data_IF_359021277223
#
_entry.id   IF_359021277223
#
_cell.length_a   1.000
_cell.length_b   1.000
_cell.length_c   1.000
_cell.angle_alpha   90.00
_cell.angle_beta   90.00
_cell.angle_gamma   90.00
#
_symmetry.space_group_name_H-M   'P 1'
#
loop_
_entity.id
_entity.type
_entity.pdbx_description
1 polymer ?
#
# COMPACT_ATOMS: atom_id res chain seq x y z
N UNK A 1 6.51 3.96 -9.83
CA UNK A 1 6.38 3.10 -8.24
C UNK A 1 5.48 2.59 -8.17
N UNK A 2 5.29 1.36 -7.22
CA UNK A 2 3.86 0.87 -7.46
C UNK A 2 3.57 0.94 -5.52
N UNK A 3 2.30 1.35 -5.10
CA UNK A 3 1.74 1.59 -4.25
C UNK A 3 0.60 -0.08 -4.08
N UNK A 4 0.07 -0.38 -2.74
CA UNK A 4 -0.59 -1.47 -2.58
C UNK A 4 -0.69 -0.80 -0.99
N UNK A 5 -2.09 -2.14 -0.66
CA UNK A 5 -2.48 -1.83 0.47
C UNK A 5 -2.77 -3.62 0.89
N UNK A 6 -2.41 -4.31 1.91
CA UNK A 6 -2.77 -5.78 2.03
C UNK A 6 -3.20 -5.75 3.57
N UNK A 7 -3.89 -7.29 3.65
CA UNK A 7 -4.71 -7.95 4.95
C UNK A 7 -4.47 -8.77 4.81
N UNK A 8 -4.59 -10.02 6.25
CA UNK A 8 -4.39 -11.27 6.44
C UNK A 8 -5.25 -12.05 5.44
N UNK A 9 -6.35 -11.08 5.10
CA UNK A 9 -7.98 -11.54 3.77
C UNK A 9 -7.74 -11.44 2.55
N UNK A 10 -7.33 -10.32 2.36
CA UNK A 10 -7.31 -10.28 0.83
C UNK A 10 -5.82 -9.31 0.91
N UNK A 11 -5.56 -9.34 -0.89
CA UNK A 11 -4.73 -8.54 -1.15
C UNK A 11 -5.48 -7.12 -1.65
N UNK A 12 -5.00 -5.92 -1.47
CA UNK A 12 -5.48 -4.96 -2.19
C UNK A 12 -5.54 -4.56 -3.81
N UNK A 13 -5.41 -3.13 -4.16
CA UNK A 13 -5.48 -2.93 -5.56
C UNK A 13 -3.63 -2.47 -6.15
N UNK A 14 -3.18 -3.15 -6.66
CA UNK A 14 -1.79 -2.79 -6.92
C UNK A 14 -1.46 -1.36 -8.02
N UNK A 15 -1.24 -0.06 -7.65
CA UNK A 15 -1.37 1.13 -7.94
C UNK A 15 0.00 1.14 -8.67
N UNK A 16 -0.35 1.16 -9.79
CA UNK A 16 0.87 2.00 -10.64
C UNK A 16 1.12 3.56 -10.54
N UNK A 17 2.31 4.03 -9.87
CA UNK A 17 2.41 5.37 -9.96
C UNK A 17 3.28 5.78 -10.95
N UNK A 18 2.97 6.65 -12.03
CA UNK A 18 3.82 7.52 -12.92
C UNK A 18 5.15 8.44 -12.09
N UNK A 19 4.80 9.06 -11.22
CA UNK A 19 5.77 9.70 -10.77
C UNK A 19 5.86 9.55 -9.63
N UNK A 20 6.90 9.89 -8.84
CA UNK A 20 7.06 10.25 -7.46
C UNK A 20 6.14 10.05 -6.50
N UNK A 21 5.95 9.36 -5.41
CA UNK A 21 5.06 9.79 -4.39
C UNK A 21 5.24 11.01 -3.71
N UNK A 22 3.99 11.99 -3.49
CA UNK A 22 4.31 13.02 -3.03
C UNK A 22 2.88 12.93 -1.97
N UNK A 23 3.14 13.79 -0.81
CA UNK A 23 1.62 14.00 -0.21
C UNK A 23 0.56 14.51 -0.47
N UNK A 24 0.16 15.01 -1.73
CA UNK A 24 -0.94 15.38 -2.33
C UNK A 24 -1.60 14.30 -3.38
N UNK A 25 -0.41 12.95 -4.14
CA UNK A 25 -0.58 12.41 -4.85
C UNK A 25 -1.03 11.13 -4.00
N UNK A 26 -0.35 11.26 -2.23
CA UNK A 26 -0.89 9.91 -1.52
C UNK A 26 -2.03 10.19 -0.89
N UNK A 27 -2.44 11.13 -0.92
CA UNK A 27 -3.72 11.94 -0.82
C UNK A 27 -5.12 11.34 -1.95
N UNK A 28 -4.45 11.18 -3.09
CA UNK A 28 -5.73 10.84 -4.41
C UNK A 28 -5.70 9.49 -4.01
N UNK A 29 -4.92 8.52 -3.47
CA UNK A 29 -5.04 7.16 -2.69
C UNK A 29 -5.85 7.17 -2.30
N UNK A 30 -5.85 7.55 -0.69
CA UNK A 30 -6.38 7.24 0.33
C UNK A 30 -7.74 6.96 0.36
N UNK A 31 -9.10 7.59 -0.60
CA UNK A 31 -9.87 7.60 -0.38
C UNK A 31 -10.42 6.42 -1.46
N UNK A 32 -10.26 6.78 -2.32
CA UNK A 32 -10.39 5.80 -3.90
C UNK A 32 -9.92 4.43 -3.38
N UNK A 33 -9.07 4.18 -2.93
CA UNK A 33 -8.43 2.71 -2.78
C UNK A 33 -7.98 2.17 -1.24
N UNK A 34 -7.87 3.05 -0.19
CA UNK A 34 -7.62 2.61 0.82
C UNK A 34 -9.03 2.67 1.80
N UNK A 35 -9.64 3.60 1.77
CA UNK A 35 -10.76 3.70 2.39
C UNK A 35 -11.57 2.67 2.18
N UNK A 36 -11.56 2.62 0.47
CA UNK A 36 -12.61 1.29 0.05
C UNK A 36 -12.22 0.10 0.48
N UNK A 37 -10.97 -0.31 0.44
CA UNK A 37 -10.24 -1.53 1.18
C UNK A 37 -10.71 -1.92 2.01
N UNK A 38 -10.29 -0.91 2.92
CA UNK A 38 -11.00 -1.02 4.66
C UNK A 38 -12.31 -1.48 4.78
N UNK A 39 -13.20 -0.86 4.09
CA UNK A 39 -14.37 -1.10 4.01
C UNK A 39 -15.16 -2.55 3.54
N UNK A 40 -14.12 -3.11 2.83
CA UNK A 40 -14.63 -4.13 2.31
C UNK A 40 -14.18 -5.37 3.55
N UNK A 41 -12.91 -5.43 3.71
CA UNK A 41 -11.99 -6.07 4.67
C UNK A 41 -12.03 -5.97 6.10
N UNK A 42 -12.79 -4.53 6.76
CA UNK A 42 -13.00 -4.86 7.98
C UNK A 42 -13.80 -3.55 8.11
N UNK A 43 -15.60 -4.66 7.93
CA UNK A 43 -16.62 -4.01 7.72
C UNK A 43 -17.33 -3.78 9.15
N UNK A 44 -16.45 -4.53 9.98
CA UNK A 44 -16.95 -3.84 11.55
C UNK A 44 -16.10 -3.17 12.25
N UNK A 45 -15.49 -2.04 11.13
CA UNK A 45 -14.97 -0.63 11.38
C UNK A 45 -13.59 -1.22 12.81
N UNK A 46 -13.09 -2.46 13.15
CA UNK A 46 -11.84 -2.49 13.95
C UNK A 46 -11.19 -2.45 13.31
N UNK A 47 -10.82 -2.19 11.84
CA UNK A 47 -9.64 -2.28 11.31
C UNK A 47 -8.40 -1.32 11.31
N UNK A 48 -7.04 -1.80 11.76
CA UNK A 48 -6.15 -1.24 11.79
C UNK A 48 -4.81 -0.95 10.29
N UNK A 49 -4.97 0.48 10.28
CA UNK A 49 -4.13 0.49 9.01
C UNK A 49 -2.89 1.03 9.40
N UNK A 50 -1.77 0.68 9.05
CA UNK A 50 -0.50 0.57 9.36
C UNK A 50 0.20 1.27 7.96
N UNK A 51 1.48 1.67 7.98
CA UNK A 51 2.11 2.72 7.12
C UNK A 51 3.49 2.82 7.79
N UNK A 52 4.58 3.28 6.93
CA UNK A 52 5.55 3.56 7.42
C UNK A 52 5.58 5.02 7.59
N UNK A 53 6.63 5.90 8.21
CA UNK A 53 6.90 7.63 8.32
C UNK A 53 7.35 8.16 7.43
N UNK A 54 7.32 7.84 5.67
CA UNK A 54 7.93 8.21 5.24
C UNK A 54 7.54 9.51 4.47
N UNK A 55 8.18 10.09 4.20
CA UNK A 55 7.57 11.67 4.13
C UNK A 55 6.12 12.19 3.59
N UNK A 56 6.09 11.51 2.59
CA UNK A 56 4.35 11.87 1.46
C UNK A 56 3.09 10.70 2.85
N UNK A 57 3.80 10.24 3.63
CA UNK A 57 2.43 9.03 4.71
C UNK A 57 3.08 10.44 5.50
N UNK A 58 3.58 10.94 6.00
CA UNK A 58 3.86 11.70 7.10
C UNK A 58 3.10 13.52 6.64
N UNK A 59 2.58 13.88 5.53
CA UNK A 59 3.14 14.96 5.24
C UNK A 59 1.09 15.37 6.43
N UNK A 60 1.50 16.85 5.81
CA UNK A 60 -0.22 17.72 6.68
C UNK A 60 -1.75 16.91 5.98
N UNK A 61 -1.24 16.94 5.14
CA UNK A 61 -2.18 16.28 4.07
C UNK A 61 -3.14 14.64 4.10
N UNK A 62 -1.96 14.10 4.28
CA UNK A 62 -2.41 12.45 4.66
C UNK A 62 -2.89 11.97 6.00
N UNK A 63 -2.18 12.79 6.68
CA UNK A 63 -2.00 13.01 8.13
C UNK A 63 -3.74 13.54 8.90
N UNK A 64 -3.88 14.53 7.87
CA UNK A 64 -5.22 15.46 8.42
C UNK A 64 -6.18 14.27 7.87
N UNK A 65 -5.96 13.71 6.73
CA UNK A 65 -7.48 13.02 6.20
C UNK A 65 -7.57 11.29 6.94
N UNK A 66 -5.95 11.19 7.67
CA UNK A 66 -6.84 9.87 8.62
C UNK A 66 -7.23 9.82 9.61
N UNK A 67 -6.95 11.25 10.39
CA UNK A 67 -7.82 12.08 11.67
C UNK A 67 -8.70 12.03 11.04
N UNK A 68 -9.16 12.63 9.75
CA UNK A 68 -10.88 12.58 9.81
C UNK A 68 -11.85 11.14 9.30
N UNK A 69 -11.16 10.45 9.25
CA UNK A 69 -11.77 8.56 9.13
C UNK A 69 -10.92 7.89 10.01
N UNK A 70 -10.84 8.03 11.70
CA UNK A 70 -10.39 7.62 12.50
C UNK A 70 -11.68 6.28 12.85
N UNK A 71 -13.10 7.35 12.67
CA UNK A 71 -14.41 6.72 13.17
C UNK A 71 -14.55 5.24 11.95
N UNK A 72 -13.88 4.88 10.71
CA UNK A 72 -14.24 4.14 10.10
C UNK A 72 -12.96 2.94 9.95
N UNK A 73 -12.11 3.68 10.38
CA UNK A 73 -10.70 2.40 11.20
C UNK A 73 -9.53 3.06 11.98
N UNK A 74 -8.74 2.62 12.40
CA UNK A 74 -7.47 2.69 13.34
C UNK A 74 -6.36 2.78 12.31
N UNK A 75 -5.97 4.66 12.35
CA UNK A 75 -4.14 4.66 11.88
C UNK A 75 -3.68 4.20 13.06
N UNK A 76 -2.36 3.34 12.95
CA UNK A 76 -1.50 2.29 13.92
C UNK A 76 -0.09 3.69 13.66
N UNK A 77 -0.13 4.12 14.59
CA UNK A 77 1.03 5.22 14.84
C UNK A 77 2.54 4.41 15.24
N UNK A 78 3.20 4.41 14.04
CA UNK A 78 4.78 3.25 14.22
C UNK A 78 5.71 4.12 14.59
N UNK A 79 6.32 3.96 16.01
CA UNK A 79 7.20 4.38 16.24
C UNK A 79 8.22 4.54 15.54
N UNK A 80 9.62 5.74 15.52
CA UNK A 80 10.75 5.90 14.73
C UNK A 80 11.84 4.85 15.28
N UNK A 81 11.54 4.01 16.67
CA UNK A 81 12.59 3.35 17.22
C UNK A 81 12.64 1.93 17.21
N UNK A 82 11.20 1.49 16.52
CA UNK A 82 10.44 0.14 16.19
C UNK A 82 10.89 -0.64 15.22
N UNK A 83 12.14 -1.47 14.74
CA UNK A 83 12.20 -2.32 13.60
C UNK A 83 11.18 -2.34 12.85
N UNK A 84 10.75 -1.65 11.58
CA UNK A 84 9.99 -2.20 10.89
C UNK A 84 9.43 -3.44 10.50
N UNK A 85 7.85 -3.24 10.74
CA UNK A 85 7.42 -4.56 10.60
C UNK A 85 7.38 -4.59 8.91
N UNK A 86 8.14 -5.68 8.41
CA UNK A 86 8.78 -6.03 7.21
C UNK A 86 7.32 -6.99 6.24
N UNK A 87 6.25 -6.69 7.13
CA UNK A 87 5.49 -8.03 6.44
C UNK A 87 5.33 -7.23 4.39
N UNK A 88 4.73 -6.66 4.49
CA UNK A 88 4.81 -5.81 2.91
C UNK A 88 5.90 -5.90 1.98
N UNK A 89 7.35 -5.76 2.82
CA UNK A 89 7.86 -6.13 2.11
C UNK A 89 8.83 -7.55 2.34
N UNK A 90 8.24 -8.74 3.06
CA UNK A 90 8.25 -9.66 2.72
C UNK A 90 7.49 -9.99 1.49
N UNK A 91 6.27 -9.77 1.36
CA UNK A 91 5.14 -9.99 0.08
C UNK A 91 5.79 -9.45 -1.26
N UNK A 92 6.41 -8.07 -0.87
CA UNK A 92 6.71 -7.83 -2.48
C UNK A 92 8.34 -8.65 -2.62
N UNK A 93 8.74 -9.13 -1.68
CA UNK A 93 10.67 -9.97 -2.15
C UNK A 93 9.99 -11.10 -2.65
N UNK A 94 8.85 -11.52 -2.31
CA UNK A 94 8.04 -13.00 -2.65
C UNK A 94 7.77 -12.77 -4.07
N UNK A 95 6.74 -11.83 -4.24
CA UNK A 95 6.67 -11.24 -5.78
C UNK A 95 7.73 -10.41 -6.65
N UNK A 96 8.62 -10.21 -6.01
CA UNK A 96 9.59 -9.95 -7.54
C UNK A 96 10.41 -11.06 -7.60
N UNK A 97 10.79 -11.95 -6.23
CA UNK A 97 11.33 -13.22 -6.55
C UNK A 97 10.44 -14.40 -7.63
N UNK A 98 8.94 -13.92 -7.39
CA UNK A 98 7.96 -14.46 -8.17
C UNK A 98 8.35 -14.56 -9.90
N UNK A 99 8.49 -13.06 -10.37
CA UNK A 99 8.49 -12.52 -11.50
C UNK A 99 9.91 -12.77 -12.14
N UNK A 100 10.96 -12.97 -11.37
CA UNK A 100 12.18 -13.11 -11.65
C UNK A 100 12.29 -14.26 -12.06
N UNK A 101 11.63 -14.97 -11.71
CA UNK A 101 11.89 -16.70 -12.17
C UNK A 101 10.90 -16.63 -13.14
N UNK A 102 9.98 -15.74 -14.15
CA UNK A 102 8.99 -16.40 -15.28
C UNK A 102 9.75 -16.22 -16.45
N UNK A 103 9.51 -17.13 -17.42
CA UNK A 103 9.71 -17.81 -18.68
C UNK A 103 9.21 -17.28 -19.78
N UNK A 104 8.84 -16.21 -20.71
CA UNK A 104 10.06 -15.51 -20.49
C UNK A 104 9.96 -14.47 -19.61
N UNK A 105 11.22 -13.86 -19.42
CA UNK A 105 11.45 -12.77 -18.00
C UNK A 105 10.83 -11.48 -19.06
N UNK A 106 10.33 -10.34 -18.00
CA UNK A 106 9.66 -9.18 -18.27
C UNK A 106 10.90 -8.49 -19.01
N UNK A 107 10.57 -7.44 -19.94
CA UNK A 107 11.75 -7.23 -20.97
C UNK A 107 11.36 -5.35 -20.99
N UNK A 108 10.12 -5.50 -20.16
CA UNK A 108 9.74 -3.54 -20.44
C UNK A 108 9.20 -3.04 -18.91
N UNK A 109 8.79 -2.35 -18.75
CA UNK A 109 8.21 -1.82 -17.48
C UNK A 109 6.57 -2.20 -18.07
N UNK A 110 6.12 -2.50 -18.55
CA UNK A 110 4.45 -2.85 -19.07
C UNK A 110 4.36 -4.82 -18.98
N UNK A 111 5.71 -5.22 -19.84
CA UNK A 111 6.04 -6.83 -18.73
C UNK A 111 6.12 -6.94 -17.34
N UNK A 112 6.09 -6.01 -16.83
CA UNK A 112 6.80 -6.12 -15.55
C UNK A 112 5.48 -6.02 -14.69
N UNK A 113 5.13 -4.99 -15.45
CA UNK A 113 3.48 -4.78 -14.48
C UNK A 113 2.36 -6.01 -15.05
N UNK A 114 2.32 -6.33 -15.94
CA UNK A 114 1.61 -7.69 -16.59
C UNK A 114 2.16 -8.74 -15.29
N UNK A 115 3.06 -8.74 -15.53
CA UNK A 115 3.53 -10.14 -14.90
C UNK A 115 3.11 -9.74 -13.12
N UNK A 116 3.24 -8.85 -12.49
CA UNK A 116 3.31 -8.55 -11.37
C UNK A 116 1.54 -8.70 -10.70
N UNK A 117 0.49 -8.46 -11.94
CA UNK A 117 -0.56 -8.67 -11.57
C UNK A 117 -1.08 -9.97 -12.07
N UNK A 118 -0.79 -11.42 -12.63
CA UNK A 118 -0.44 -12.43 -12.81
C UNK A 118 -0.04 -13.36 -11.91
N UNK A 119 0.68 -12.72 -10.84
CA UNK A 119 1.47 -13.69 -10.02
C UNK A 119 0.35 -13.34 -8.65
#
# INVERSE_FOLDING_TARGET
MIWDVCSWRDMGPLICLETTLIGDRYLSILPDHLHSFMSIVHSDRLGQFQQDNATPHASRVATKWLQEHSSDFKHFHWPPKLPEMKIIEDIWDSLLHAVENRSPPPLTPMDLWTALYDS
#
